data_IF_989413301599
#
_entry.id   IF_989413301599
#
_cell.length_a   1.000
_cell.length_b   1.000
_cell.length_c   1.000
_cell.angle_alpha   90.00
_cell.angle_beta   90.00
_cell.angle_gamma   90.00
#
_symmetry.space_group_name_H-M   'P 1'
#
loop_
_entity.id
_entity.type
_entity.pdbx_description
1 polymer ?
#
# COMPACT_ATOMS: atom_id res chain seq x y z
N UNK A 1 -7.82 -22.50 -8.49
CA UNK A 1 -6.68 -22.29 -8.41
C UNK A 1 -6.56 -20.65 -7.87
N UNK A 2 -6.65 -20.64 -6.79
CA UNK A 2 -6.70 -19.02 -6.18
C UNK A 2 -5.85 -18.18 -7.06
N UNK A 3 -5.64 -17.18 -7.84
CA UNK A 3 -4.61 -16.45 -8.69
C UNK A 3 -3.79 -15.65 -8.02
N UNK A 4 -2.80 -15.11 -8.22
CA UNK A 4 -1.47 -13.83 -7.81
C UNK A 4 -2.16 -13.19 -6.49
N UNK A 5 -2.06 -12.55 -5.36
CA UNK A 5 -2.22 -11.49 -4.78
C UNK A 5 -1.20 -10.47 -4.92
N UNK A 6 -1.49 -9.18 -5.09
CA UNK A 6 -0.85 -7.90 -5.03
C UNK A 6 -1.82 -6.76 -3.49
N UNK A 7 -0.87 -6.44 -3.13
CA UNK A 7 -1.38 -5.61 -1.62
C UNK A 7 -0.75 -3.96 -2.16
N UNK A 8 -1.77 -3.15 -1.88
CA UNK A 8 -1.93 -1.82 -2.65
C UNK A 8 -2.11 -1.19 -1.61
N UNK A 9 -1.57 0.10 -1.07
CA UNK A 9 -1.73 1.50 -0.74
C UNK A 9 -1.10 2.32 -1.48
N UNK A 10 -1.69 3.78 -0.98
CA UNK A 10 -1.05 5.37 -1.65
C UNK A 10 -1.08 6.11 -0.73
N UNK A 11 -0.35 6.86 -1.10
CA UNK A 11 0.15 8.18 -0.46
C UNK A 11 -0.24 9.40 -1.37
N UNK A 12 -0.37 10.35 -0.44
CA UNK A 12 -0.99 11.65 -1.04
C UNK A 12 -0.47 13.18 -0.93
N UNK A 13 -0.77 14.04 -1.49
CA UNK A 13 -0.66 15.41 -0.84
C UNK A 13 -1.54 15.71 0.01
N UNK A 14 -1.56 17.34 0.59
CA UNK A 14 -2.78 17.61 1.45
C UNK A 14 -3.62 18.44 0.25
N UNK A 15 -3.71 18.40 -1.05
CA UNK A 15 -4.47 18.89 -2.03
C UNK A 15 -5.08 17.32 -2.84
N UNK A 16 -4.63 16.52 -2.14
CA UNK A 16 -5.29 15.12 -2.85
C UNK A 16 -4.43 14.86 -4.23
N UNK A 17 -3.39 14.92 -4.19
CA UNK A 17 -2.75 14.40 -5.56
C UNK A 17 -2.26 13.29 -4.90
N UNK A 18 -1.95 12.16 -5.75
CA UNK A 18 -1.05 10.82 -5.41
C UNK A 18 0.13 11.29 -5.66
N UNK A 19 0.77 10.62 -4.65
CA UNK A 19 2.25 11.31 -4.48
C UNK A 19 2.83 9.69 -4.33
N UNK A 20 2.86 8.40 -3.81
CA UNK A 20 3.56 7.28 -4.38
C UNK A 20 2.28 6.26 -4.18
N UNK A 21 2.34 5.30 -5.48
CA UNK A 21 1.85 4.07 -5.37
C UNK A 21 2.38 2.94 -4.76
N UNK A 22 2.44 2.14 -3.76
CA UNK A 22 3.25 0.77 -3.36
C UNK A 22 2.20 -0.22 -4.39
N UNK A 23 2.75 -1.30 -4.25
CA UNK A 23 2.46 -2.63 -4.59
C UNK A 23 2.93 -3.69 -4.54
N UNK A 24 3.18 -4.80 -3.46
CA UNK A 24 3.98 -5.80 -3.01
C UNK A 24 3.23 -7.09 -3.31
N UNK A 25 4.30 -7.72 -4.05
CA UNK A 25 3.87 -8.91 -4.52
C UNK A 25 4.41 -10.21 -4.21
N UNK A 26 4.13 -11.68 -3.69
CA UNK A 26 5.28 -12.34 -2.91
C UNK A 26 6.25 -12.71 -4.14
N UNK A 27 6.36 -12.84 -5.62
CA UNK A 27 6.84 -13.17 -6.24
C UNK A 27 7.96 -12.28 -7.23
N UNK A 28 8.07 -10.82 -7.07
CA UNK A 28 8.75 -10.17 -7.31
C UNK A 28 9.10 -8.70 -6.38
N UNK A 29 8.46 -9.01 -4.87
CA UNK A 29 8.72 -8.03 -3.98
C UNK A 29 8.09 -6.70 -4.30
N UNK A 30 8.84 -5.37 -3.32
CA UNK A 30 7.88 -4.63 -3.31
C UNK A 30 8.24 -3.24 -4.23
N UNK A 31 6.99 -2.73 -5.36
CA UNK A 31 7.24 -1.96 -6.42
C UNK A 31 6.47 -0.56 -5.84
N UNK A 32 7.24 0.60 -5.93
CA UNK A 32 6.80 2.03 -5.75
C UNK A 32 7.35 2.84 -6.46
N UNK A 33 5.86 3.33 -7.25
CA UNK A 33 6.54 4.89 -7.88
C UNK A 33 5.99 5.90 -7.00
N UNK A 34 6.74 7.12 -7.80
CA UNK A 34 6.61 8.20 -6.99
C UNK A 34 6.78 9.13 -8.20
N UNK A 35 5.97 10.16 -7.88
CA UNK A 35 5.57 11.73 -8.47
C UNK A 35 5.61 11.16 -10.31
N UNK A 36 6.22 11.52 -11.28
CA UNK A 36 6.06 11.28 -12.26
C UNK A 36 5.79 9.71 -12.93
N UNK A 37 6.32 8.80 -12.14
CA UNK A 37 6.28 7.45 -12.14
C UNK A 37 5.49 7.01 -12.30
N UNK A 38 4.05 8.05 -11.53
CA UNK A 38 2.48 7.09 -10.98
C UNK A 38 1.77 7.64 -12.04
N UNK A 39 1.42 6.56 -13.26
CA UNK A 39 1.28 6.48 -14.21
C UNK A 39 0.21 5.13 -14.02
N UNK A 40 -1.47 5.09 -15.10
CA UNK A 40 -1.95 3.92 -15.04
C UNK A 40 -0.69 2.38 -16.03
N UNK A 41 -0.07 2.89 -16.94
CA UNK A 41 0.83 1.85 -17.52
C UNK A 41 1.54 1.31 -16.71
N UNK A 42 2.53 1.94 -15.41
CA UNK A 42 3.28 1.04 -14.51
C UNK A 42 2.48 0.56 -13.69
N UNK A 43 1.38 0.96 -13.15
CA UNK A 43 0.28 0.10 -12.20
C UNK A 43 -0.23 -1.11 -12.68
N UNK A 44 -0.90 -1.02 -14.00
CA UNK A 44 -1.26 -2.34 -14.89
C UNK A 44 0.35 -3.35 -15.17
N UNK A 45 1.38 -2.52 -15.23
CA UNK A 45 2.09 -3.46 -15.12
C UNK A 45 2.73 -4.40 -14.26
N UNK A 46 3.02 -3.71 -13.26
CA UNK A 46 3.17 -4.30 -11.91
C UNK A 46 2.05 -5.20 -11.48
N UNK A 47 0.27 -5.05 -12.12
CA UNK A 47 -0.28 -5.88 -11.26
C UNK A 47 -0.61 -7.14 -12.93
N UNK A 48 0.33 -7.46 -13.48
CA UNK A 48 -0.09 -7.90 -14.42
C UNK A 48 -0.04 -9.80 -14.03
N UNK A 49 -0.62 -10.26 -14.38
CA UNK A 49 -0.61 -11.97 -13.67
C UNK A 49 -1.73 -11.87 -12.24
N UNK A 50 -1.99 -10.77 -11.75
CA UNK A 50 -2.58 -10.47 -10.57
C UNK A 50 -4.29 -11.15 -10.72
N UNK A 51 -4.83 -11.72 -9.98
CA UNK A 51 -5.83 -11.79 -9.84
C UNK A 51 -6.61 -11.42 -8.53
N UNK A 52 -6.10 -11.11 -7.56
CA UNK A 52 -6.62 -10.31 -6.30
C UNK A 52 -5.82 -9.08 -5.85
N UNK A 53 -6.43 -7.61 -5.66
CA UNK A 53 -5.73 -6.64 -4.94
C UNK A 53 -6.38 -6.46 -3.74
N UNK A 54 -5.60 -6.40 -2.89
CA UNK A 54 -5.57 -6.23 -1.55
C UNK A 54 -5.13 -5.26 -0.88
N UNK A 55 -5.92 -4.56 -0.39
CA UNK A 55 -5.70 -2.99 0.27
C UNK A 55 -6.71 -2.98 1.87
N UNK A 56 -6.25 -2.17 2.36
CA UNK A 56 -6.64 -1.45 3.85
C UNK A 56 -7.89 -0.58 3.31
N UNK A 57 -9.25 -0.54 3.31
CA UNK A 57 -9.89 0.98 3.74
C UNK A 57 -9.82 0.96 1.98
N UNK A 58 -9.35 0.42 1.10
CA UNK A 58 -9.21 0.39 -0.69
C UNK A 58 -10.61 1.23 -0.98
N UNK A 59 -11.15 0.29 -0.86
CA UNK A 59 -12.93 0.69 -1.54
C UNK A 59 -13.03 2.62 -0.74
N UNK A 60 -13.13 2.99 0.06
CA UNK A 60 -13.16 3.89 0.38
C UNK A 60 -12.12 4.80 0.22
N UNK A 61 -11.09 4.82 0.04
CA UNK A 61 -9.61 5.42 0.16
C UNK A 61 -8.99 4.82 -1.15
N UNK A 62 -7.73 4.28 -1.67
CA UNK A 62 -7.29 4.11 -2.37
C UNK A 62 -7.43 3.93 -3.88
N UNK A 63 -8.56 2.51 -4.02
CA UNK A 63 -8.98 2.55 -5.56
C UNK A 63 -9.82 3.56 -5.72
N UNK A 64 -10.93 4.17 -4.82
CA UNK A 64 -11.61 5.53 -5.61
C UNK A 64 -10.48 6.66 -5.54
N UNK A 65 -9.55 6.80 -5.04
CA UNK A 65 -8.52 8.17 -5.28
C UNK A 65 -7.87 7.74 -6.88
N UNK A 66 -7.35 6.29 -6.60
CA UNK A 66 -6.79 6.06 -8.26
C UNK A 66 -7.86 6.34 -9.39
N UNK A 67 -9.09 6.03 -8.94
CA UNK A 67 -9.96 6.21 -9.94
C UNK A 67 -10.63 7.74 -9.97
N UNK A 68 -10.15 8.32 -9.37
CA UNK A 68 -10.61 9.96 -9.17
C UNK A 68 -9.19 11.08 -9.90
N UNK A 69 -7.78 10.49 -9.86
CA UNK A 69 -7.16 10.94 -10.48
C UNK A 69 -6.14 10.68 -11.34
N UNK A 70 -6.44 9.33 -11.22
CA UNK A 70 -5.49 8.35 -12.84
C UNK A 70 -6.32 7.86 -13.73
N UNK A 71 -7.64 8.02 -13.65
CA UNK A 71 -8.75 6.97 -14.26
C UNK A 71 -8.58 5.59 -14.48
N UNK A 72 -7.69 5.06 -12.95
CA UNK A 72 -8.02 4.26 -13.23
C UNK A 72 -8.95 3.42 -12.24
N UNK A 73 -9.60 2.02 -12.63
CA UNK A 73 -10.66 1.36 -12.07
C UNK A 73 -10.27 0.05 -11.97
N UNK A 74 -9.29 0.04 -10.48
CA UNK A 74 -8.95 -1.68 -10.57
C UNK A 74 -9.70 -2.71 -10.24
N UNK A 75 -11.05 -2.30 -9.63
CA UNK A 75 -12.14 -3.44 -9.42
C UNK A 75 -13.13 -3.81 -10.42
N UNK A 76 -12.74 -2.92 -11.93
CA UNK A 76 -12.90 -3.62 -13.01
C UNK A 76 -12.60 -4.71 -13.37
N UNK A 77 -11.32 -5.05 -13.10
CA UNK A 77 -10.14 -5.94 -13.43
C UNK A 77 -9.49 -6.47 -12.34
N UNK A 78 -9.73 -6.38 -11.34
CA UNK A 78 -9.33 -7.40 -10.51
C UNK A 78 -10.40 -8.10 -10.04
N UNK A 79 -10.38 -9.15 -8.78
CA UNK A 79 -10.88 -9.71 -7.60
C UNK A 79 -10.27 -8.12 -6.40
N UNK A 80 -11.01 -7.82 -5.49
CA UNK A 80 -10.82 -6.99 -4.28
C UNK A 80 -10.95 -7.71 -3.11
N UNK A 81 -9.93 -7.78 -2.39
CA UNK A 81 -10.60 -7.99 -0.77
C UNK A 81 -10.02 -6.72 0.02
N UNK A 82 -10.50 -6.73 1.06
CA UNK A 82 -10.61 -5.53 1.60
C UNK A 82 -9.92 -5.54 3.30
N UNK A 83 -8.74 -5.66 3.91
CA UNK A 83 -8.95 -6.64 4.96
C UNK A 83 -9.24 -5.42 6.04
N UNK A 84 -9.74 -4.45 5.90
CA UNK A 84 -10.73 -3.29 6.94
C UNK A 84 -11.95 -4.25 7.47
N UNK A 85 -12.82 -4.39 5.78
CA UNK A 85 -13.69 -5.33 6.04
C UNK A 85 -13.76 -6.54 6.92
N UNK A 86 -12.71 -7.39 6.62
CA UNK A 86 -12.03 -8.42 7.02
C UNK A 86 -12.15 -8.30 8.53
N UNK A 87 -10.92 -7.39 9.10
CA UNK A 87 -11.28 -7.22 10.41
C UNK A 87 -12.14 -6.32 11.12
N UNK A 88 -13.35 -6.10 10.65
CA UNK A 88 -14.76 -5.42 11.14
C UNK A 88 -15.44 -6.91 11.20
N UNK A 89 -15.57 -7.98 10.47
CA UNK A 89 -16.46 -9.03 10.86
C UNK A 89 -15.63 -9.86 11.74
N UNK A 90 -14.47 -10.23 12.14
CA UNK A 90 -13.64 -10.47 13.39
C UNK A 90 -13.89 -9.45 14.33
N UNK A 91 -14.86 -8.17 14.47
CA UNK A 91 -14.65 -7.77 15.45
C UNK A 91 -13.80 -6.76 16.03
N UNK A 92 -12.72 -6.64 14.89
CA UNK A 92 -11.23 -5.98 15.12
C UNK A 92 -12.10 -4.58 14.69
N UNK A 93 -11.22 -3.85 15.21
CA UNK A 93 -11.25 -2.09 14.93
C UNK A 93 -10.23 -1.03 15.05
N UNK A 94 -10.01 -0.19 14.02
CA UNK A 94 -8.81 0.48 13.86
C UNK A 94 -8.54 1.08 12.54
N UNK A 95 -7.55 1.74 12.81
CA UNK A 95 -6.66 2.38 11.69
C UNK A 95 -5.86 0.94 11.21
N UNK A 96 -4.43 1.01 10.31
CA UNK A 96 -4.02 -0.07 9.71
C UNK A 96 -2.67 -0.23 10.98
N UNK A 97 -2.26 0.76 11.10
CA UNK A 97 -1.15 0.41 12.54
C UNK A 97 -1.85 0.00 13.95
N UNK A 98 -3.06 0.70 14.09
CA UNK A 98 -3.56 -0.10 15.34
C UNK A 98 -3.99 -1.15 15.43
N UNK A 99 -4.10 -1.94 14.19
CA UNK A 99 -4.45 -3.22 13.96
C UNK A 99 -3.40 -4.13 14.09
N UNK A 100 -2.34 -3.57 13.24
CA UNK A 100 -0.89 -4.60 13.38
C UNK A 100 -0.51 -4.51 14.46
N UNK A 101 -0.34 -3.43 15.80
CA UNK A 101 -0.18 -3.73 17.04
C UNK A 101 -0.88 -4.73 17.49
N UNK A 102 -2.50 -5.11 17.83
CA UNK A 102 -3.40 -5.74 18.16
C UNK A 102 -2.63 -7.29 17.32
N UNK A 103 -2.32 -7.45 16.38
CA UNK A 103 -1.67 -8.94 15.66
C UNK A 103 0.16 -9.14 15.60
N UNK A 104 0.44 -7.94 16.74
CA UNK A 104 2.16 -7.86 16.61
C UNK A 104 2.95 -8.21 15.42
N UNK A 105 2.53 -7.47 14.58
CA UNK A 105 3.01 -6.76 13.57
C UNK A 105 3.96 -5.77 13.86
N UNK A 106 5.31 -5.59 13.74
CA UNK A 106 6.25 -4.51 13.91
C UNK A 106 6.35 -3.43 13.27
N UNK A 107 6.87 -2.01 13.44
CA UNK A 107 6.93 -1.15 12.04
C UNK A 107 8.26 -0.94 13.03
N UNK A 108 9.17 -0.62 11.46
CA UNK A 108 10.42 0.20 11.73
C UNK A 108 10.22 1.78 11.66
N UNK A 109 8.95 2.39 10.78
CA UNK A 109 8.39 3.56 11.02
C UNK A 109 7.90 3.74 12.09
N UNK A 110 8.19 3.48 13.27
CA UNK A 110 7.51 4.34 14.61
C UNK A 110 7.49 5.44 14.80
N UNK A 111 6.29 6.43 15.02
CA UNK A 111 5.78 7.68 15.17
C UNK A 111 5.43 8.31 13.61
N UNK A 112 5.81 7.60 12.26
CA UNK A 112 4.86 8.58 11.29
C UNK A 112 3.74 7.69 11.37
N UNK A 113 2.93 8.52 10.83
CA UNK A 113 1.45 8.69 10.73
C UNK A 113 0.82 8.66 9.44
N UNK A 114 -0.40 8.55 9.24
CA UNK A 114 -0.60 9.45 7.45
C UNK A 114 -0.78 10.69 7.27
N UNK A 115 -0.52 11.44 8.68
CA UNK A 115 -0.54 12.82 8.45
C UNK A 115 0.75 13.73 7.90
N UNK A 116 1.67 12.06 8.19
CA UNK A 116 3.22 12.64 8.30
C UNK A 116 3.50 12.79 6.38
N UNK A 117 2.84 11.80 6.01
CA UNK A 117 2.90 11.55 4.20
C UNK A 117 3.07 12.56 3.40
N UNK A 118 1.95 13.50 3.53
CA UNK A 118 2.24 14.41 2.83
C UNK A 118 3.15 15.63 3.11
N UNK A 119 3.87 16.00 4.58
CA UNK A 119 4.25 16.71 5.04
C UNK A 119 6.19 16.17 4.30
N UNK A 120 6.33 15.04 4.46
CA UNK A 120 7.51 14.25 3.95
C UNK A 120 7.78 14.83 2.45
N UNK A 121 6.28 13.81 1.65
CA UNK A 121 6.54 14.42 0.25
C UNK A 121 6.89 16.25 -0.14
N UNK A 122 5.97 16.72 0.94
CA UNK A 122 6.26 18.50 0.63
C UNK A 122 7.94 19.29 1.19
N UNK A 123 8.53 18.40 1.88
CA UNK A 123 10.35 18.67 2.03
C UNK A 123 11.18 18.02 0.89
N UNK A 124 10.40 16.79 0.20
CA UNK A 124 11.34 16.07 -0.68
C UNK A 124 11.24 17.10 -2.50
N UNK A 125 9.54 17.37 -2.42
CA UNK A 125 9.51 18.18 -3.82
C UNK A 125 10.09 19.19 -3.75
N UNK A 126 9.75 20.15 -2.30
CA UNK A 126 10.19 21.70 -2.50
C UNK A 126 11.78 21.60 -2.07
N UNK A 127 12.33 20.83 -1.21
CA UNK A 127 13.87 21.07 -1.15
C UNK A 127 14.55 20.12 -1.75
N UNK A 128 14.25 19.01 -2.26
CA UNK A 128 14.85 17.86 -2.36
C UNK A 128 15.75 17.03 -1.49
N UNK A 129 14.59 16.66 -0.16
CA UNK A 129 15.15 16.38 0.86
C UNK A 129 15.00 14.57 0.84
N UNK A 130 15.68 14.32 0.47
CA UNK A 130 16.16 12.38 -0.28
C UNK A 130 15.67 11.64 1.71
N UNK A 131 15.82 12.35 2.57
CA UNK A 131 15.70 11.59 3.84
C UNK A 131 14.09 12.15 4.02
N UNK A 132 13.62 12.67 3.47
CA UNK A 132 11.94 12.69 3.75
C UNK A 132 11.44 11.82 2.54
N UNK A 133 12.35 11.67 1.45
CA UNK A 133 11.49 10.45 0.75
C UNK A 133 11.66 9.35 1.34
N UNK A 134 12.91 8.96 1.51
CA UNK A 134 13.17 7.73 1.83
C UNK A 134 12.46 7.19 3.10
N UNK A 135 12.20 7.99 4.11
CA UNK A 135 11.15 8.17 5.04
C UNK A 135 9.74 7.94 4.67
N UNK A 136 9.35 8.75 3.34
CA UNK A 136 7.86 8.18 3.41
C UNK A 136 7.80 6.60 2.63
N UNK A 137 8.86 6.43 1.67
CA UNK A 137 8.87 5.32 1.13
C UNK A 137 9.08 3.89 1.38
N UNK A 138 9.44 3.96 3.01
CA UNK A 138 9.95 3.09 3.96
C UNK A 138 8.43 2.55 4.89
N UNK A 139 7.55 3.76 4.88
CA UNK A 139 6.13 3.96 5.31
C UNK A 139 5.23 3.35 4.69
N UNK A 140 5.67 3.53 3.41
CA UNK A 140 4.45 2.75 2.00
C UNK A 140 4.83 1.74 2.06
N UNK A 141 6.08 1.32 2.01
CA UNK A 141 6.78 -0.08 2.40
C UNK A 141 5.98 -1.18 3.03
N UNK A 142 6.03 -0.41 4.53
CA UNK A 142 5.94 -1.47 5.62
C UNK A 142 3.85 -1.22 5.76
N UNK A 143 2.99 -0.41 4.88
CA UNK A 143 1.92 -0.61 4.71
C UNK A 143 1.63 -2.33 3.66
N UNK A 144 2.00 -1.68 2.72
CA UNK A 144 1.70 -3.12 1.58
C UNK A 144 2.22 -3.97 1.66
N UNK A 145 3.49 -4.47 2.83
CA UNK A 145 4.05 -5.31 3.04
C UNK A 145 3.20 -5.96 4.48
N UNK A 146 2.84 -5.12 5.46
CA UNK A 146 2.27 -5.69 6.90
C UNK A 146 0.67 -5.53 6.17
N UNK A 147 0.11 -5.54 4.91
CA UNK A 147 -1.00 -6.11 4.11
C UNK A 147 -1.24 -7.38 3.88
N UNK A 148 0.15 -8.23 3.66
CA UNK A 148 0.34 -9.60 3.20
C UNK A 148 0.43 -10.06 4.83
N UNK A 149 1.62 -10.40 5.23
CA UNK A 149 1.17 -10.16 7.01
C UNK A 149 -0.25 -10.04 8.05
N UNK A 150 -0.87 -9.15 7.69
CA UNK A 150 -2.50 -8.72 8.48
C UNK A 150 -3.11 -9.98 8.41
N UNK A 151 -2.79 -10.23 6.74
CA UNK A 151 -4.15 -11.53 5.67
C UNK A 151 -3.65 -12.97 6.77
N UNK A 152 -2.24 -13.02 6.56
CA UNK A 152 -2.17 -14.32 6.91
C UNK A 152 -2.90 -14.39 8.30
N UNK A 153 -2.32 -13.36 9.61
CA UNK A 153 -3.02 -13.24 10.45
C UNK A 153 -4.70 -13.40 11.02
N UNK A 154 -5.27 -12.61 9.45
CA UNK A 154 -6.73 -12.77 9.37
C UNK A 154 -6.95 -14.13 9.33
N UNK A 155 -6.18 -15.45 8.37
CA UNK A 155 -6.52 -16.37 7.98
C UNK A 155 -5.88 -17.60 9.01
N UNK A 156 -5.36 -17.00 10.52
CA UNK A 156 -4.57 -18.13 11.24
C UNK A 156 -3.62 -18.82 10.15
N UNK A 157 -3.09 -18.38 9.32
CA UNK A 157 -2.08 -18.97 8.61
C UNK A 157 -0.16 -18.91 9.26
N UNK A 158 0.51 -19.27 8.86
CA UNK A 158 1.59 -19.50 8.86
C UNK A 158 2.26 -17.70 8.38
N UNK A 159 3.06 -17.20 9.09
CA UNK A 159 3.37 -15.58 8.61
C UNK A 159 3.94 -15.96 7.11
N UNK A 160 4.14 -15.21 6.05
CA UNK A 160 4.90 -15.62 4.53
C UNK A 160 6.14 -15.43 4.55
N UNK A 161 6.97 -16.00 3.90
CA UNK A 161 8.15 -15.62 3.48
C UNK A 161 7.76 -14.13 2.72
N UNK A 162 8.82 -12.72 3.06
CA UNK A 162 8.68 -11.87 2.64
C UNK A 162 9.57 -11.25 1.81
N UNK A 163 9.33 -11.24 0.43
CA UNK A 163 10.18 -11.22 -0.44
C UNK A 163 11.05 -9.55 -0.45
N UNK A 164 12.48 -9.73 -0.22
CA UNK A 164 13.32 -9.06 0.10
C UNK A 164 13.56 -7.55 -0.77
N UNK A 165 13.11 -8.48 -1.92
CA UNK A 165 13.61 -6.80 -3.25
C UNK A 165 12.54 -5.59 -2.80
N UNK A 166 13.03 -4.75 -3.15
CA UNK A 166 12.32 -3.17 -3.51
C UNK A 166 12.86 -2.16 -4.73
N UNK A 167 11.72 -2.14 -5.52
CA UNK A 167 12.35 -1.19 -6.46
C UNK A 167 11.57 0.13 -6.81
N UNK A 168 12.20 0.93 -6.76
CA UNK A 168 11.55 2.30 -6.59
C UNK A 168 11.41 3.07 -7.94
N UNK A 169 10.57 3.92 -8.78
CA UNK A 169 10.25 4.44 -9.68
C UNK A 169 10.27 6.17 -9.12
N UNK A 170 10.82 6.86 -9.78
CA UNK A 170 10.74 8.34 -9.82
C UNK A 170 10.70 9.01 -11.00
#
# INVERSE_FOLDING_TARGET
MSGARAYLDIEMTFEWSITVVGIYRHDCGTLQFCGPAVTDVAIYDALAGVGTVVTFNGAGFDLLWLRRRLAIDLTTDFAHDDLMVRCRRRGVRGGLKQIEQQFGITRRSTGLTGRDAPRLWHEYDTNGDEQALAALLEYNREDVVNLALLEHRLDDAPAPDIHPAVQVWR
#
